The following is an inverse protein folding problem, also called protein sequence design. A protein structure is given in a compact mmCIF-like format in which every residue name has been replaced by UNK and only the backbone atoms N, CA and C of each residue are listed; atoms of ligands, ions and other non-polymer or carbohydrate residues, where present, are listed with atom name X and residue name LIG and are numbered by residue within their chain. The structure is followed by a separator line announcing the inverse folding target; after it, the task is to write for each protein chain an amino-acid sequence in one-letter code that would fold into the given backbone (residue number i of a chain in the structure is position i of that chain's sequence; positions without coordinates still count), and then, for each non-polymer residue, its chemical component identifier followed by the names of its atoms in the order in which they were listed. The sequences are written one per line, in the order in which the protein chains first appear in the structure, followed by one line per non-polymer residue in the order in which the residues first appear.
data_IF_429606684170
#
_entry.id   IF_429606684170
#
_cell.length_a   1.000
_cell.length_b   1.000
_cell.length_c   1.000
_cell.angle_alpha   90.00
_cell.angle_beta   90.00
_cell.angle_gamma   90.00
#
_symmetry.space_group_name_H-M   'P 1'
#
loop_
_entity.id
_entity.type
_entity.pdbx_description
1 polymer ?
#
# COMPACT_ATOMS: atom_id res chain seq x y z
N UNK A 1 11.39 -8.47 -9.13
CA UNK A 1 10.79 -7.69 -8.56
C UNK A 1 11.76 -6.64 -8.02
N UNK A 2 11.01 -5.78 -7.44
CA UNK A 2 11.26 -4.62 -6.78
C UNK A 2 11.70 -4.95 -5.12
N UNK A 3 12.57 -4.66 -4.13
CA UNK A 3 12.69 -5.04 -2.95
C UNK A 3 11.43 -4.00 -2.05
N UNK A 4 10.85 -4.52 -0.66
CA UNK A 4 10.05 -4.22 -0.37
C UNK A 4 10.51 -2.35 0.06
N UNK A 5 11.64 -2.41 0.41
CA UNK A 5 11.81 -0.69 0.43
C UNK A 5 12.13 0.28 -0.62
N UNK A 6 12.17 -0.50 -1.43
CA UNK A 6 11.83 0.48 -2.81
C UNK A 6 10.26 0.71 -3.01
N UNK A 7 9.26 -0.33 -2.73
CA UNK A 7 7.65 0.09 -2.38
C UNK A 7 7.92 1.10 -1.69
N UNK A 8 8.17 1.28 -0.13
CA UNK A 8 8.49 2.20 0.62
C UNK A 8 8.64 3.23 -0.31
N UNK A 9 9.29 3.52 -1.28
CA UNK A 9 10.16 4.59 -1.48
C UNK A 9 8.92 5.16 -2.52
N UNK A 10 8.67 4.36 -3.52
CA UNK A 10 7.90 4.50 -4.71
C UNK A 10 6.21 5.10 -3.73
N UNK A 11 5.99 5.12 -3.01
CA UNK A 11 4.53 5.36 -1.41
C UNK A 11 5.14 7.20 -1.23
N UNK A 12 6.36 7.05 -0.52
CA UNK A 12 6.82 8.44 -0.23
C UNK A 12 6.60 9.12 -1.44
N UNK A 13 6.90 9.09 -2.63
CA UNK A 13 7.38 9.80 -3.67
C UNK A 13 5.78 9.76 -4.30
N UNK A 14 5.02 8.99 -4.42
CA UNK A 14 3.57 9.36 -4.86
C UNK A 14 2.99 10.11 -3.95
N UNK A 15 2.97 9.73 -2.37
CA UNK A 15 2.18 10.84 -1.38
C UNK A 15 2.75 12.65 -1.77
N UNK A 16 4.58 12.69 -1.88
CA UNK A 16 4.81 13.63 -2.05
C UNK A 16 4.45 14.31 -3.42
N UNK A 17 4.22 13.46 -4.37
CA UNK A 17 4.02 14.64 -5.62
C UNK A 17 2.34 14.83 -5.67
N UNK A 18 1.87 14.25 -4.89
CA UNK A 18 -0.03 14.65 -4.87
C UNK A 18 -0.07 15.52 -3.54
N UNK A 19 0.95 16.13 -2.83
CA UNK A 19 0.98 16.95 -1.88
C UNK A 19 0.20 16.06 -0.65
N UNK A 20 0.20 15.19 -0.10
CA UNK A 20 -0.97 14.51 0.69
C UNK A 20 0.48 14.62 1.69
N UNK A 21 0.32 15.20 2.66
CA UNK A 21 0.99 15.66 3.59
C UNK A 21 0.90 14.94 5.09
N UNK A 22 -0.82 14.91 5.27
CA UNK A 22 -1.28 14.48 6.81
C UNK A 22 -0.91 13.04 6.89
N UNK A 23 -0.12 12.33 6.22
CA UNK A 23 -0.20 10.89 6.62
C UNK A 23 1.67 10.47 6.76
N UNK A 24 1.58 9.76 8.15
CA UNK A 24 2.92 9.08 7.93
C UNK A 24 2.65 7.23 7.17
N UNK A 25 3.98 7.32 6.47
CA UNK A 25 4.31 6.25 5.91
C UNK A 25 5.25 5.06 7.33
N UNK A 26 4.75 3.99 7.95
CA UNK A 26 5.00 2.78 8.15
C UNK A 26 6.23 2.63 7.21
N UNK A 27 7.13 1.67 8.01
CA UNK A 27 8.60 1.31 7.00
C UNK A 27 7.79 -0.27 7.46
N UNK A 28 6.35 -0.61 6.84
CA UNK A 28 5.70 -1.98 7.23
C UNK A 28 5.38 -2.64 5.91
N UNK A 29 6.01 -3.77 5.03
CA UNK A 29 5.28 -4.01 3.98
C UNK A 29 5.15 -5.17 3.77
N UNK A 30 4.06 -5.18 2.94
CA UNK A 30 3.77 -7.06 3.40
C UNK A 30 3.99 -7.19 1.83
N UNK A 31 4.43 -8.71 1.62
CA UNK A 31 4.62 -8.91 0.02
C UNK A 31 3.96 -10.54 0.00
N UNK A 32 2.76 -10.06 -1.02
CA UNK A 32 1.94 -11.26 -1.08
C UNK A 32 1.26 -11.88 -3.14
N UNK A 33 1.41 -13.21 -3.29
CA UNK A 33 0.44 -13.24 -4.41
C UNK A 33 -0.82 -12.82 -4.38
N UNK A 34 -1.36 -12.18 -5.03
CA UNK A 34 -2.95 -12.10 -4.70
C UNK A 34 -3.58 -11.80 -6.55
N UNK A 35 -5.12 -12.13 -6.64
CA UNK A 35 -5.76 -11.69 -7.99
C UNK A 35 -6.03 -10.54 -7.58
N UNK A 36 -5.77 -9.48 -8.44
CA UNK A 36 -6.29 -8.11 -8.72
C UNK A 36 -7.83 -7.59 -8.19
N UNK A 37 -8.36 -7.10 -7.37
CA UNK A 37 -9.79 -7.28 -7.07
C UNK A 37 -10.50 -6.38 -8.33
N UNK A 38 -9.89 -5.23 -8.28
CA UNK A 38 -10.06 -3.96 -8.72
C UNK A 38 -9.47 -3.15 -10.28
N UNK A 39 -10.09 -1.92 -10.95
CA UNK A 39 -8.60 -1.19 -11.74
C UNK A 39 -8.23 -2.02 -13.13
N UNK A 40 -7.64 -1.85 -13.92
CA UNK A 40 -7.32 -2.02 -15.82
C UNK A 40 -6.41 -3.53 -15.27
N UNK A 41 -5.47 -4.26 -14.28
CA UNK A 41 -5.08 -5.50 -14.27
C UNK A 41 -6.25 -6.64 -13.13
N UNK A 42 -7.43 -5.69 -12.92
CA UNK A 42 -8.55 -7.05 -12.47
C UNK A 42 -8.76 -8.05 -13.53
N UNK A 43 -8.56 -9.17 -12.06
CA UNK A 43 -8.19 -10.78 -12.28
C UNK A 43 -7.22 -11.34 -13.33
N UNK A 44 -5.89 -10.33 -12.87
CA UNK A 44 -4.78 -10.78 -13.02
C UNK A 44 -4.20 -11.36 -11.70
N UNK A 45 -3.42 -12.82 -11.70
CA UNK A 45 -2.62 -13.18 -10.16
C UNK A 45 -1.40 -12.38 -10.40
N UNK A 46 -0.38 -11.27 -9.48
CA UNK A 46 0.31 -10.79 -9.53
C UNK A 46 0.99 -10.79 -7.85
N UNK A 47 2.37 -10.69 -8.10
CA UNK A 47 2.98 -10.54 -6.86
C UNK A 47 2.85 -9.33 -6.56
N UNK A 48 2.39 -8.58 -5.18
CA UNK A 48 2.52 -7.04 -4.70
C UNK A 48 3.11 -6.74 -3.35
N UNK A 49 3.44 -5.67 -3.15
CA UNK A 49 3.44 -4.94 -1.94
C UNK A 49 3.00 -4.37 -1.26
N UNK A 50 1.94 -4.05 -0.39
CA UNK A 50 1.45 -3.63 0.58
C UNK A 50 2.24 -2.66 1.56
N UNK A 51 2.31 -1.26 1.11
CA UNK A 51 2.59 -0.56 2.18
C UNK A 51 2.04 0.10 3.03
N UNK A 52 2.39 0.12 4.56
CA UNK A 52 1.24 0.67 5.77
C UNK A 52 1.53 2.04 5.70
N UNK A 53 0.58 3.00 6.01
CA UNK A 53 1.07 4.65 6.69
C UNK A 53 -0.39 4.80 7.66
N UNK A 54 -0.27 5.53 8.42
CA UNK A 54 -1.11 5.99 9.35
C UNK A 54 -1.86 7.29 9.11
N UNK A 55 -2.97 7.71 9.18
CA UNK A 55 -3.70 9.43 8.73
C UNK A 55 -3.19 9.73 10.51
N UNK A 56 -2.62 11.17 9.90
CA UNK A 56 -2.71 11.93 11.55
C UNK A 56 -3.82 12.88 12.05
N UNK A 57 -4.88 12.46 11.58
CA UNK A 57 -5.66 13.07 12.21
C UNK A 57 -6.05 12.58 14.09
N UNK A 58 -6.35 13.72 14.75
CA UNK A 58 -5.99 14.17 16.22
C UNK A 58 -7.14 13.34 16.94
N UNK A 59 -7.64 11.96 16.13
CA UNK A 59 -8.82 11.52 17.01
C UNK A 59 -9.03 10.00 16.77
N UNK A 60 -8.17 9.56 15.28
CA UNK A 60 -8.80 8.72 14.54
C UNK A 60 -7.80 7.78 14.21
N UNK A 61 -6.75 7.20 15.01
CA UNK A 61 -5.59 6.65 14.23
C UNK A 61 -6.36 5.53 13.31
N UNK A 62 -6.08 5.56 11.72
CA UNK A 62 -6.97 4.59 10.79
C UNK A 62 -5.28 4.38 10.34
N UNK A 63 -4.70 2.92 10.06
CA UNK A 63 -4.29 2.25 9.36
C UNK A 63 -4.33 2.35 7.40
N UNK A 64 -4.03 3.14 6.61
CA UNK A 64 -4.04 3.17 5.21
C UNK A 64 -3.36 1.98 3.93
N UNK A 65 -3.68 1.38 3.40
CA UNK A 65 -2.56 1.01 2.28
C UNK A 65 -2.24 1.12 1.76
N UNK A 66 -1.58 1.24 0.44
CA UNK A 66 -1.31 1.71 -0.84
C UNK A 66 -0.53 0.26 -1.39
N UNK A 67 -1.24 -0.62 -2.21
CA UNK A 67 -0.34 -1.61 -3.03
C UNK A 67 0.34 -1.54 -3.95
N UNK A 68 1.36 -2.09 -4.20
CA UNK A 68 2.12 -1.62 -5.75
C UNK A 68 2.22 -2.80 -6.08
N UNK A 69 2.66 -2.88 -7.51
CA UNK A 69 3.38 -4.27 -7.98
C UNK A 69 4.67 -4.61 -7.87
N UNK A 70 4.59 -5.68 -7.07
CA UNK A 70 6.23 -5.95 -6.97
C UNK A 70 7.03 -6.09 -7.92
N UNK A 71 6.55 -6.29 -9.23
CA UNK A 71 7.73 -7.02 -10.31
C UNK A 71 8.20 -5.25 -11.11
N UNK A 72 7.14 -4.16 -11.39
CA UNK A 72 7.95 -2.93 -11.79
C UNK A 72 7.53 -1.57 -10.96
N UNK A 73 6.86 -2.17 -9.90
CA UNK A 73 6.49 -0.59 -9.04
C UNK A 73 5.19 0.07 -9.36
N UNK A 74 4.63 -0.32 -9.86
CA UNK A 74 3.41 0.27 -10.52
C UNK A 74 2.44 0.13 -9.59
N UNK A 75 1.66 1.58 -9.12
CA UNK A 75 0.65 1.81 -8.06
C UNK A 75 -0.51 1.15 -8.95
N UNK A 76 -1.23 0.06 -7.79
CA UNK A 76 -2.10 -0.27 -8.55
C UNK A 76 -3.84 0.08 -7.40
N UNK A 77 -3.69 0.16 -6.23
CA UNK A 77 -4.74 0.94 -5.64
C UNK A 77 -4.40 1.25 -3.89
N UNK A 78 -4.89 2.20 -3.54
CA UNK A 78 -5.21 2.55 -1.91
C UNK A 78 -6.34 1.51 -1.51
N UNK A 79 -6.71 0.50 -0.62
CA UNK A 79 -7.27 0.37 0.03
C UNK A 79 -7.63 0.91 1.47
N UNK A 80 -8.76 1.51 1.18
CA UNK A 80 -9.26 2.12 2.37
C UNK A 80 -9.29 1.16 3.43
N UNK A 81 -8.93 1.16 4.84
CA UNK A 81 -8.53 0.39 5.97
C UNK A 81 -10.41 -0.28 6.48
N UNK A 82 -10.22 -1.94 6.75
CA UNK A 82 -10.27 -2.42 7.55
C UNK A 82 -9.79 -3.83 7.67
N UNK A 83 -9.72 -4.25 6.59
CA UNK A 83 -8.77 -5.91 6.22
C UNK A 83 -7.38 -6.24 6.79
N UNK A 84 -6.95 -5.19 7.17
CA UNK A 84 -5.08 -5.31 7.17
C UNK A 84 -5.19 -6.38 8.76
N UNK A 85 -5.60 -5.67 9.55
CA UNK A 85 -6.01 -6.72 10.86
C UNK A 85 -6.48 -7.89 11.15
N UNK A 86 -7.07 -8.14 10.15
CA UNK A 86 -8.01 -9.88 10.03
C UNK A 86 -6.57 -11.06 10.04
N UNK A 87 -5.89 -10.93 10.09
CA UNK A 87 -4.99 -11.89 10.31
C UNK A 87 -3.95 -11.57 11.68
N UNK A 88 -4.63 -12.00 12.91
CA UNK A 88 -4.12 -12.40 13.92
C UNK A 88 -5.45 -13.44 14.56
N UNK A 89 -5.96 -14.37 14.29
CA UNK A 89 -6.39 -15.43 14.81
C UNK A 89 -6.75 -16.61 13.80
#
# INVERSE_FOLDING_TARGET
MIEPEKAVEIVKEYLDRNKITDVTVLERVQTATEIIPHGAMKGKELTVHTVCYEDNYLYVTSAVFITVNAEDGTLLYGINSTRFFEFDE
#
